data_IF_398476972031
#
_entry.id   IF_398476972031
#
_cell.length_a   1.000
_cell.length_b   1.000
_cell.length_c   1.000
_cell.angle_alpha   90.00
_cell.angle_beta   90.00
_cell.angle_gamma   90.00
#
_symmetry.space_group_name_H-M   'P 1'
#
loop_
_entity.id
_entity.type
_entity.pdbx_description
1 polymer ?
#
# COMPACT_ATOMS: atom_id res chain seq x y z
N UNK A 1 -0.66 -28.93 -10.78
CA UNK A 1 0.03 -28.25 -10.89
C UNK A 1 -0.54 -27.22 -12.10
N UNK A 2 -0.46 -25.68 -11.76
CA UNK A 2 -0.87 -24.60 -12.49
C UNK A 2 -1.64 -23.32 -11.63
N UNK A 3 -1.19 -23.42 -10.51
CA UNK A 3 -2.12 -22.06 -9.52
C UNK A 3 -0.83 -21.61 -9.16
N UNK A 4 0.37 -21.24 -9.86
CA UNK A 4 1.65 -20.67 -9.38
C UNK A 4 1.22 -19.31 -10.58
N UNK A 5 1.00 -19.72 -11.70
CA UNK A 5 1.21 -18.27 -13.05
C UNK A 5 -0.05 -17.32 -12.68
N UNK A 6 -1.11 -17.80 -12.02
CA UNK A 6 -1.94 -16.70 -11.98
C UNK A 6 -2.00 -16.03 -10.92
N UNK A 7 -1.08 -16.83 -9.75
CA UNK A 7 -1.12 -15.88 -8.66
C UNK A 7 0.39 -14.96 -8.54
N UNK A 8 1.41 -15.86 -9.54
CA UNK A 8 1.97 -14.60 -10.10
C UNK A 8 1.68 -12.99 -11.17
N UNK A 9 1.08 -13.20 -11.75
CA UNK A 9 0.76 -12.27 -12.41
C UNK A 9 -0.44 -11.37 -11.94
N UNK A 10 -1.11 -12.13 -11.12
CA UNK A 10 -1.72 -11.12 -9.55
C UNK A 10 -1.24 -10.20 -8.85
N UNK A 11 -0.04 -10.95 -8.77
CA UNK A 11 0.72 -9.93 -7.60
C UNK A 11 1.48 -9.01 -8.89
N UNK A 12 1.90 -8.90 -9.94
CA UNK A 12 2.78 -8.05 -11.12
C UNK A 12 1.79 -6.77 -10.70
N UNK A 13 0.11 -7.08 -11.44
CA UNK A 13 -0.54 -6.56 -11.58
C UNK A 13 -1.47 -5.54 -10.59
N UNK A 14 -1.19 -6.52 -9.03
CA UNK A 14 -1.39 -5.50 -8.22
C UNK A 14 -0.02 -4.33 -8.02
N UNK A 15 1.16 -4.98 -7.92
CA UNK A 15 1.68 -3.98 -7.65
C UNK A 15 2.29 -2.84 -8.34
N UNK A 16 1.39 -2.91 -10.17
CA UNK A 16 1.77 -2.27 -10.79
C UNK A 16 0.73 -0.69 -10.90
N UNK A 17 -0.17 -1.54 -10.06
CA UNK A 17 -1.66 -0.33 -9.84
C UNK A 17 -1.06 0.29 -8.66
N UNK A 18 -0.39 -0.23 -7.87
CA UNK A 18 -0.53 0.65 -6.12
C UNK A 18 1.15 1.51 -6.68
N UNK A 19 1.81 1.22 -7.46
CA UNK A 19 2.95 1.80 -8.05
C UNK A 19 2.29 3.15 -8.73
N UNK A 20 1.58 2.97 -9.43
CA UNK A 20 1.28 3.98 -10.32
C UNK A 20 0.54 5.03 -9.31
N UNK A 21 -0.57 4.42 -8.29
CA UNK A 21 -1.09 5.26 -7.32
C UNK A 21 -0.24 6.14 -6.82
N UNK A 22 0.52 6.14 -6.34
CA UNK A 22 1.73 6.33 -5.37
C UNK A 22 2.64 7.23 -6.14
N UNK A 23 2.72 6.78 -7.39
CA UNK A 23 3.69 8.01 -8.30
C UNK A 23 2.78 9.30 -8.70
N UNK A 24 1.01 9.13 -9.20
CA UNK A 24 0.14 10.17 -9.18
C UNK A 24 0.15 11.21 -8.21
N UNK A 25 -0.14 10.68 -6.68
CA UNK A 25 0.09 11.08 -5.48
C UNK A 25 1.02 11.95 -5.34
N UNK A 26 2.17 11.72 -5.75
CA UNK A 26 3.77 12.22 -5.13
C UNK A 26 3.73 13.03 -6.14
N UNK A 27 3.18 13.11 -7.59
CA UNK A 27 3.36 13.87 -8.66
C UNK A 27 2.60 15.14 -8.01
N UNK A 28 0.95 14.55 -8.17
CA UNK A 28 0.11 15.85 -7.28
C UNK A 28 0.43 16.60 -6.15
N UNK A 29 1.08 16.15 -4.84
CA UNK A 29 1.36 16.76 -3.97
C UNK A 29 2.90 18.00 -4.36
N UNK A 30 4.12 16.87 -4.87
CA UNK A 30 5.08 17.70 -4.46
C UNK A 30 6.15 18.20 -6.08
N UNK A 31 5.31 18.08 -7.64
CA UNK A 31 5.96 18.26 -8.63
C UNK A 31 4.98 18.51 -9.62
N UNK A 32 5.24 19.88 -10.44
CA UNK A 32 4.59 20.28 -11.48
C UNK A 32 4.68 19.60 -12.63
N UNK A 33 4.39 18.30 -12.45
CA UNK A 33 4.59 16.97 -13.86
C UNK A 33 3.35 17.98 -14.60
N UNK A 34 3.59 17.77 -16.46
CA UNK A 34 2.55 18.11 -16.99
C UNK A 34 1.04 17.73 -16.89
N UNK A 35 0.05 18.15 -16.52
CA UNK A 35 -1.36 18.14 -16.10
C UNK A 35 -1.22 17.04 -17.41
N UNK A 36 -0.96 16.96 -18.40
CA UNK A 36 -1.82 16.15 -19.35
C UNK A 36 -1.02 14.75 -19.28
N UNK A 37 0.14 14.49 -18.83
CA UNK A 37 0.89 13.28 -18.04
C UNK A 37 0.37 12.33 -16.69
N UNK A 38 -0.46 13.58 -16.06
CA UNK A 38 -0.81 13.04 -14.76
C UNK A 38 -2.35 12.98 -15.26
N UNK A 39 -3.05 13.05 -16.11
CA UNK A 39 -4.78 12.79 -16.73
C UNK A 39 -4.73 11.81 -17.32
N UNK A 40 -3.35 11.46 -18.22
CA UNK A 40 -3.13 10.01 -18.95
C UNK A 40 -2.90 8.91 -17.81
N UNK A 41 -1.97 9.19 -16.80
CA UNK A 41 -1.66 7.89 -15.90
C UNK A 41 -2.56 8.03 -15.04
N UNK A 42 -3.73 8.42 -14.82
CA UNK A 42 -5.01 8.55 -13.61
C UNK A 42 -5.86 7.49 -14.29
N UNK A 43 -5.72 7.83 -15.79
CA UNK A 43 -6.76 7.23 -16.92
C UNK A 43 -6.76 5.70 -17.28
N UNK A 44 -4.82 5.57 -17.16
CA UNK A 44 -4.38 4.29 -17.05
C UNK A 44 -4.90 3.22 -15.67
N UNK A 45 -4.57 4.01 -14.57
CA UNK A 45 -4.20 3.63 -13.54
C UNK A 45 -6.44 3.23 -13.46
N UNK A 46 -7.04 3.85 -13.60
CA UNK A 46 -8.29 3.49 -13.51
C UNK A 46 -9.01 2.06 -14.77
N UNK A 47 -7.97 2.28 -15.58
CA UNK A 47 -7.94 0.62 -16.41
C UNK A 47 -7.40 -0.29 -15.82
N UNK A 48 -6.59 -0.38 -15.35
CA UNK A 48 -5.50 -1.24 -14.75
C UNK A 48 -6.29 -1.71 -13.01
N UNK A 49 -6.81 -0.31 -12.59
CA UNK A 49 -8.01 -0.92 -11.57
C UNK A 49 -9.39 -2.09 -11.52
N UNK A 50 -9.75 -1.79 -13.01
CA UNK A 50 -11.29 -2.65 -12.97
C UNK A 50 -10.14 -4.07 -13.45
N UNK A 51 -9.24 -4.03 -14.27
CA UNK A 51 -8.64 -5.32 -14.68
C UNK A 51 -8.40 -6.22 -12.81
N UNK A 52 -7.72 -5.61 -12.34
CA UNK A 52 -7.53 -5.93 -10.88
C UNK A 52 -8.78 -6.34 -10.18
N UNK A 53 -9.57 -6.06 -10.30
CA UNK A 53 -10.98 -6.47 -9.46
C UNK A 53 -11.44 -7.99 -9.63
N UNK A 54 -11.56 -8.07 -11.18
CA UNK A 54 -11.59 -9.52 -11.44
C UNK A 54 -10.42 -10.13 -10.99
N UNK A 55 -9.09 -10.22 -10.98
CA UNK A 55 -7.53 -11.11 -10.55
C UNK A 55 -7.68 -10.82 -8.64
N UNK A 56 -8.69 -10.17 -8.68
CA UNK A 56 -8.42 -9.93 -6.70
C UNK A 56 -9.87 -10.98 -6.80
N UNK A 57 -11.10 -10.72 -7.21
CA UNK A 57 -11.97 -11.68 -7.23
C UNK A 57 -11.39 -13.60 -6.95
N UNK A 58 -10.32 -13.81 -8.10
CA UNK A 58 -9.88 -15.22 -8.71
C UNK A 58 -9.14 -15.44 -7.45
N UNK A 59 -8.53 -14.49 -6.87
CA UNK A 59 -7.20 -14.21 -5.77
C UNK A 59 -7.63 -14.45 -4.47
N UNK A 60 -9.58 -14.30 -4.08
CA UNK A 60 -9.93 -14.35 -2.89
C UNK A 60 -9.02 -13.20 -2.08
N UNK A 61 -8.91 -11.93 -2.54
CA UNK A 61 -8.29 -10.79 -1.62
C UNK A 61 -9.08 -9.91 -1.86
N UNK A 62 -10.27 -10.10 -0.81
CA UNK A 62 -11.72 -9.23 -0.71
C UNK A 62 -10.75 -7.82 -0.37
N UNK A 63 -9.79 -7.24 0.45
CA UNK A 63 -9.83 -5.93 0.68
C UNK A 63 -9.20 -5.29 -0.80
N UNK A 64 -8.60 -5.72 -1.32
CA UNK A 64 -7.98 -5.39 -2.69
C UNK A 64 -9.27 -4.81 -3.76
N UNK A 65 -9.98 -6.14 -3.95
CA UNK A 65 -11.09 -6.00 -4.46
C UNK A 65 -11.66 -4.96 -3.98
N UNK A 66 -12.20 -4.38 -2.68
CA UNK A 66 -13.40 -3.06 -2.35
C UNK A 66 -11.88 -2.16 -3.05
N UNK A 67 -11.17 -1.98 -3.18
CA UNK A 67 -9.87 -0.57 -3.72
C UNK A 67 -10.14 -0.56 -5.00
N UNK A 68 -10.18 -2.24 -5.74
CA UNK A 68 -10.09 -1.69 -7.28
C UNK A 68 -11.55 -1.43 -7.43
N UNK A 69 -12.88 -1.77 -7.25
CA UNK A 69 -13.79 -1.40 -7.23
C UNK A 69 -14.41 -0.21 -6.80
N UNK A 70 -13.92 0.96 -6.02
CA UNK A 70 -13.65 2.19 -5.56
C UNK A 70 -13.20 3.36 -6.19
N UNK A 71 -11.89 2.62 -6.23
CA UNK A 71 -10.67 3.30 -7.45
C UNK A 71 -11.15 4.38 -8.36
N UNK A 72 -12.17 3.35 -9.35
CA UNK A 72 -12.57 3.78 -10.78
C UNK A 72 -12.75 5.25 -10.88
N UNK A 73 -13.93 5.44 -9.95
CA UNK A 73 -15.17 6.30 -9.60
C UNK A 73 -14.27 7.78 -9.02
N UNK A 74 -13.27 7.54 -8.25
CA UNK A 74 -12.25 8.37 -7.41
C UNK A 74 -11.16 8.74 -8.48
N UNK A 75 -10.50 8.31 -9.53
CA UNK A 75 -9.97 8.45 -10.89
C UNK A 75 -10.69 9.60 -11.54
N UNK A 76 -11.33 8.97 -11.68
CA UNK A 76 -12.52 9.82 -12.55
C UNK A 76 -13.29 10.98 -12.21
N UNK A 77 -13.33 10.82 -11.00
CA UNK A 77 -13.86 12.52 -10.69
C UNK A 77 -12.76 13.52 -10.37
N UNK A 78 -11.05 12.54 -9.67
CA UNK A 78 -9.70 13.30 -9.77
C UNK A 78 -9.55 14.26 -11.14
N UNK A 79 -9.82 13.53 -12.08
CA UNK A 79 -9.72 14.08 -13.41
C UNK A 79 -10.39 15.28 -13.93
N UNK A 80 -11.84 14.99 -13.71
CA UNK A 80 -12.48 15.79 -13.93
C UNK A 80 -11.95 17.07 -12.90
N UNK A 81 -11.88 16.58 -11.93
CA UNK A 81 -11.70 18.11 -10.88
C UNK A 81 -10.93 18.89 -11.38
N UNK A 82 -9.41 18.12 -12.26
CA UNK A 82 -8.29 18.66 -12.79
C UNK A 82 -8.61 19.24 -13.75
N UNK A 83 -9.65 18.91 -14.35
CA UNK A 83 -9.95 19.42 -15.56
C UNK A 83 -10.59 21.20 -15.44
N UNK A 84 -11.12 20.99 -15.05
CA UNK A 84 -12.52 22.24 -14.33
C UNK A 84 -12.20 23.40 -13.76
N UNK A 85 -11.18 22.81 -12.51
CA UNK A 85 -10.70 23.61 -11.58
C UNK A 85 -9.53 24.29 -12.00
N UNK A 86 -9.28 25.61 -12.12
CA UNK A 86 -7.68 25.93 -11.98
C UNK A 86 -7.00 24.85 -11.58
N UNK A 87 -5.64 24.20 -12.22
CA UNK A 87 -4.73 23.37 -11.98
C UNK A 87 -3.80 24.06 -11.08
N UNK A 88 -4.28 25.11 -10.44
CA UNK A 88 -3.33 25.12 -8.93
C UNK A 88 -3.53 24.26 -8.33
N UNK A 89 -2.21 24.62 -7.24
CA UNK A 89 -1.80 23.81 -6.31
C UNK A 89 -2.48 23.30 -5.12
N UNK A 90 -3.41 24.00 -4.79
CA UNK A 90 -4.49 23.68 -3.58
C UNK A 90 -5.75 22.48 -4.49
N UNK A 91 -6.22 22.27 -5.52
CA UNK A 91 -7.06 21.71 -6.67
C UNK A 91 -6.05 20.00 -6.48
N UNK A 92 -4.65 20.24 -7.01
CA UNK A 92 -4.06 19.16 -6.80
C UNK A 92 -3.80 18.34 -5.76
N UNK A 93 -3.48 19.14 -4.55
CA UNK A 93 -3.45 18.49 -2.81
C UNK A 93 -4.47 18.21 -2.92
N UNK A 94 -5.48 18.58 -3.05
CA UNK A 94 -6.94 18.11 -2.82
C UNK A 94 -7.07 16.87 -3.37
N UNK A 95 -7.09 16.42 -4.83
CA UNK A 95 -7.42 15.59 -5.50
C UNK A 95 -6.07 14.29 -5.13
N UNK A 96 -5.52 14.66 -4.46
CA UNK A 96 -3.54 13.76 -3.91
C UNK A 96 -4.39 12.69 -2.69
N UNK A 97 -5.18 14.01 -2.26
CA UNK A 97 -5.58 13.36 -0.60
C UNK A 97 -7.07 12.35 -1.47
N UNK A 98 -7.75 12.30 -1.70
CA UNK A 98 -8.85 12.08 -2.34
C UNK A 98 -8.51 10.55 -2.94
N UNK A 99 -7.44 10.47 -4.01
CA UNK A 99 -6.47 9.18 -3.81
C UNK A 99 -5.84 8.47 -3.38
N UNK A 100 -5.48 9.35 -2.31
CA UNK A 100 -4.31 8.45 -0.86
C UNK A 100 -5.67 7.53 -0.06
N UNK A 101 -6.61 8.51 -0.02
CA UNK A 101 -7.99 8.09 0.82
C UNK A 101 -8.54 6.52 0.19
N UNK A 102 -8.49 6.89 -1.26
CA UNK A 102 -9.00 5.35 -1.65
C UNK A 102 -8.32 3.98 -1.61
N UNK A 103 -6.84 4.57 -1.69
CA UNK A 103 -5.87 3.42 -1.44
C UNK A 103 -5.09 3.54 -0.37
N UNK A 104 -5.69 2.75 1.38
CA UNK A 104 -4.94 2.61 2.20
C UNK A 104 -3.46 2.64 2.40
N UNK A 105 -3.08 3.00 3.26
CA UNK A 105 -1.57 3.08 3.26
C UNK A 105 -1.30 1.94 3.62
N UNK A 106 -1.52 0.97 4.53
CA UNK A 106 -1.32 -0.76 4.25
C UNK A 106 -1.49 -1.32 2.80
N UNK A 107 -1.85 -1.07 2.23
CA UNK A 107 -2.34 -1.45 1.25
C UNK A 107 -0.47 -1.09 -0.09
N UNK A 108 -0.61 0.52 -0.02
CA UNK A 108 0.45 1.10 -0.67
C UNK A 108 2.09 0.77 -0.48
N UNK A 109 2.32 0.54 0.88
CA UNK A 109 3.19 -0.02 1.60
C UNK A 109 3.17 -1.10 1.47
N UNK A 110 3.95 -2.75 0.46
CA UNK A 110 3.76 -3.93 1.03
C UNK A 110 4.56 -4.43 2.11
N UNK A 111 5.51 -3.65 2.51
CA UNK A 111 6.08 -3.60 4.21
C UNK A 111 4.60 -3.53 4.87
N UNK A 112 4.23 -2.51 5.13
CA UNK A 112 3.30 -2.34 5.64
C UNK A 112 2.01 -3.44 5.78
N UNK A 113 1.71 -3.80 3.99
CA UNK A 113 0.78 -4.94 4.28
C UNK A 113 1.65 -6.21 5.24
N UNK A 114 2.44 -6.35 5.08
CA UNK A 114 2.75 -7.61 5.65
C UNK A 114 3.08 -7.71 7.00
N UNK A 115 3.31 -5.97 7.65
CA UNK A 115 2.81 -5.85 9.52
C UNK A 115 1.73 -6.23 9.55
N UNK A 116 0.78 -5.60 8.62
CA UNK A 116 -0.79 -5.78 9.09
C UNK A 116 -1.35 -7.23 8.76
N UNK A 117 -0.49 -7.75 8.08
CA UNK A 117 -1.35 -9.21 8.13
C UNK A 117 -0.18 -9.72 9.39
N UNK A 118 0.47 -10.10 10.00
CA UNK A 118 0.99 -10.24 10.98
C UNK A 118 0.37 -10.04 12.36
N UNK A 119 -0.18 -8.44 12.48
CA UNK A 119 -0.93 -8.07 13.33
C UNK A 119 -2.03 -8.33 13.31
N UNK A 120 -2.53 -9.04 12.16
CA UNK A 120 -4.10 -9.39 12.05
C UNK A 120 -4.40 -10.83 12.31
N UNK A 121 -2.69 -11.80 12.17
CA UNK A 121 -3.13 -13.09 12.30
C UNK A 121 -2.77 -13.48 14.03
N UNK A 122 -2.31 -12.18 14.66
CA UNK A 122 -1.94 -12.30 16.30
C UNK A 122 -3.28 -11.66 16.74
N UNK A 123 -4.12 -10.83 16.23
CA UNK A 123 -5.05 -11.12 16.63
C UNK A 123 -5.95 -11.60 17.04
N UNK A 124 -6.52 -12.36 15.51
CA UNK A 124 -7.38 -13.81 15.91
C UNK A 124 -6.40 -15.04 16.27
N UNK A 125 -5.57 -14.84 16.77
CA UNK A 125 -4.52 -16.26 17.84
C UNK A 125 -5.23 -15.65 19.34
N UNK A 126 -4.90 -14.30 19.48
CA UNK A 126 -5.17 -14.12 20.71
C UNK A 126 -6.75 -14.05 20.99
N UNK A 127 -7.57 -14.13 20.02
CA UNK A 127 -9.06 -14.60 20.25
C UNK A 127 -9.54 -15.70 20.24
N UNK A 128 -8.58 -16.39 19.63
CA UNK A 128 -8.50 -18.31 19.85
C UNK A 128 -8.11 -18.66 21.40
N UNK A 129 -6.48 -18.18 21.40
CA UNK A 129 -6.49 -18.70 22.95
C UNK A 129 -6.63 -17.90 24.18
N UNK A 130 -7.86 -16.75 24.19
CA UNK A 130 -8.53 -16.66 25.00
C UNK A 130 -9.79 -17.88 25.27
N UNK A 131 -9.83 -18.75 24.30
CA UNK A 131 -10.58 -19.98 24.87
C UNK A 131 -9.89 -21.07 25.89
N UNK A 132 -8.55 -21.05 25.37
CA UNK A 132 -7.56 -21.92 26.13
C UNK A 132 -6.61 -21.38 26.37
N UNK A 133 -5.85 -21.09 27.33
CA UNK A 133 -5.13 -20.62 27.93
C UNK A 133 -3.68 -21.13 27.62
N UNK A 134 -2.86 -19.75 26.83
CA UNK A 134 -1.31 -20.55 27.19
C UNK A 134 -0.66 -18.88 27.95
N UNK A 135 0.01 -19.20 28.84
CA UNK A 135 0.68 -18.69 29.44
C UNK A 135 1.73 -17.48 28.80
N UNK A 136 1.33 -16.13 28.94
CA UNK A 136 2.30 -14.79 28.48
C UNK A 136 3.78 -15.33 29.01
N UNK A 137 4.44 -14.91 27.94
CA UNK A 137 6.08 -14.77 28.07
C UNK A 137 6.45 -13.41 27.99
N UNK A 138 6.55 -12.50 29.02
CA UNK A 138 7.54 -11.37 29.31
C UNK A 138 9.04 -10.95 28.65
N UNK A 139 8.28 -9.65 27.69
CA UNK A 139 9.03 -8.86 28.02
C UNK A 139 10.43 -7.88 27.84
N UNK A 140 11.02 -7.62 26.89
CA UNK A 140 11.27 -6.48 26.62
C UNK A 140 13.50 -6.13 26.84
N UNK A 141 13.54 -5.86 25.77
CA UNK A 141 14.81 -4.75 25.46
C UNK A 141 16.43 -5.58 26.11
N UNK A 142 17.55 -5.30 25.68
CA UNK A 142 18.09 -3.97 25.48
C UNK A 142 19.34 -4.31 24.85
N UNK A 143 19.84 -2.88 23.99
CA UNK A 143 21.15 -2.67 23.28
C UNK A 143 22.13 -2.92 24.27
N UNK A 144 23.36 -3.43 23.70
CA UNK A 144 24.65 -3.78 24.69
C UNK A 144 25.75 -3.70 23.06
N UNK A 145 26.33 -1.95 23.81
CA UNK A 145 26.99 -0.98 23.17
C UNK A 145 28.52 -1.87 23.61
N UNK A 146 29.66 -2.50 22.81
CA UNK A 146 30.55 -2.69 23.92
C UNK A 146 31.83 -1.42 24.24
N UNK A 147 31.53 -1.22 24.96
CA UNK A 147 33.26 -0.17 25.93
C UNK A 147 34.11 -0.80 25.67
N UNK A 148 35.31 -0.65 24.84
CA UNK A 148 36.78 -0.57 25.38
C UNK A 148 37.51 -1.28 26.41
N UNK A 149 38.73 -1.87 25.49
CA UNK A 149 39.83 -1.88 26.49
C UNK A 149 40.41 -2.88 26.74
N UNK A 150 41.69 -3.35 25.96
CA UNK A 150 42.80 -3.86 26.72
C UNK A 150 43.92 -4.75 25.43
N UNK A 151 44.99 -4.10 25.84
CA UNK A 151 46.63 -4.01 25.32
C UNK A 151 47.14 -5.15 25.95
N UNK A 152 47.88 -6.30 25.78
CA UNK A 152 48.60 -6.93 26.39
C UNK A 152 50.26 -6.48 26.27
N UNK A 153 50.83 -5.97 26.94
CA UNK A 153 52.21 -6.25 27.26
C UNK A 153 52.56 -7.27 27.76
N UNK A 154 53.91 -7.49 27.27
CA UNK A 154 55.29 -8.71 27.76
C UNK A 154 55.93 -9.09 26.80
N UNK A 155 57.02 -9.49 26.80
CA UNK A 155 57.78 -8.77 27.33
C UNK A 155 59.29 -9.15 26.25
#
# INVERSE_FOLDING_TARGET
MSNNVGQTLYAYERQALLSKIVDQVYALKFHSKNLYDILTALSEAETLATKCEQMAITADDTEFEQVCRDLPQVLEDARASLLREDSSSRNQLEVARKIEAAVPLVMRDPTAYARSQIVHRYSVIHENENEHGIDSVDVLESEDVPEGKGAPANK
#
